data_IF_960709709379
#
_entry.id   IF_960709709379
#
_cell.length_a   1.000
_cell.length_b   1.000
_cell.length_c   1.000
_cell.angle_alpha   90.00
_cell.angle_beta   90.00
_cell.angle_gamma   90.00
#
_symmetry.space_group_name_H-M   'P 1'
#
loop_
_entity.id
_entity.type
_entity.pdbx_description
1 polymer ?
#
# COMPACT_ATOMS: atom_id res chain seq x y z
N UNK A 1 -10.16 -9.88 30.11
CA UNK A 1 -11.48 -9.90 29.26
C UNK A 1 -10.11 -10.97 27.91
N UNK A 2 -10.81 -11.45 27.57
CA UNK A 2 -9.86 -12.31 26.34
C UNK A 2 -10.35 -11.02 24.61
N UNK A 3 -9.23 -11.24 23.77
CA UNK A 3 -9.01 -10.97 22.79
C UNK A 3 -8.22 -11.87 21.94
N UNK A 4 -9.47 -12.65 20.72
CA UNK A 4 -8.88 -13.38 19.99
C UNK A 4 -9.04 -12.61 18.44
N UNK A 5 -8.10 -12.53 17.49
CA UNK A 5 -8.17 -11.88 16.13
C UNK A 5 -7.72 -13.34 15.08
N UNK A 6 -8.36 -13.32 14.12
CA UNK A 6 -8.10 -14.23 12.80
C UNK A 6 -7.99 -13.30 12.00
N UNK A 7 -7.04 -13.21 10.36
CA UNK A 7 -7.36 -13.34 8.91
C UNK A 7 -9.08 -13.46 8.63
N UNK A 8 -9.03 -12.28 8.09
CA UNK A 8 -10.95 -12.48 7.56
C UNK A 8 -10.52 -13.25 5.84
N UNK A 9 -11.04 -14.68 6.52
CA UNK A 9 -11.26 -15.42 4.67
C UNK A 9 -12.76 -14.63 4.32
N UNK A 10 -12.67 -14.49 3.23
CA UNK A 10 -13.68 -13.66 2.37
C UNK A 10 -14.65 -15.15 1.92
N UNK A 11 -14.67 -16.19 2.22
CA UNK A 11 -15.72 -17.62 2.37
C UNK A 11 -16.98 -17.47 2.36
N UNK A 12 -17.80 -17.04 1.02
CA UNK A 12 -19.09 -16.92 0.98
C UNK A 12 -19.96 -18.54 1.51
N UNK A 13 -20.57 -18.59 2.37
CA UNK A 13 -21.40 -19.74 3.11
C UNK A 13 -21.52 -20.68 1.87
N UNK A 14 -21.52 -21.40 1.86
CA UNK A 14 -21.42 -22.92 0.36
C UNK A 14 -21.30 -23.97 0.82
N UNK A 15 -21.53 -25.03 1.12
CA UNK A 15 -21.22 -26.28 1.03
C UNK A 15 -20.40 -27.02 2.11
N UNK A 16 -21.13 -28.15 2.45
CA UNK A 16 -20.20 -29.55 3.33
C UNK A 16 -19.96 -30.03 2.74
N UNK A 17 -18.32 -29.92 2.84
CA UNK A 17 -17.35 -31.06 1.85
C UNK A 17 -15.97 -30.68 2.54
N UNK A 18 -15.63 -31.96 3.14
CA UNK A 18 -14.23 -31.96 3.89
C UNK A 18 -12.97 -31.82 2.67
N UNK A 19 -12.25 -30.90 2.73
CA UNK A 19 -10.92 -30.70 1.65
C UNK A 19 -10.22 -29.51 2.44
N UNK A 20 -9.00 -30.39 2.78
CA UNK A 20 -7.97 -29.25 3.42
C UNK A 20 -7.95 -27.74 3.10
N UNK A 21 -7.98 -27.36 4.52
CA UNK A 21 -8.27 -25.84 4.63
C UNK A 21 -6.63 -25.16 5.23
N UNK A 22 -6.07 -24.32 4.21
CA UNK A 22 -5.35 -23.16 4.67
C UNK A 22 -5.12 -23.17 5.87
N UNK A 23 -3.98 -22.82 6.69
CA UNK A 23 -3.97 -22.91 8.12
C UNK A 23 -4.15 -21.35 8.35
N UNK A 24 -5.64 -21.19 8.83
CA UNK A 24 -5.89 -19.75 9.18
C UNK A 24 -4.87 -19.75 10.66
N UNK A 25 -4.39 -18.18 10.35
CA UNK A 25 -4.01 -17.68 11.44
C UNK A 25 -4.71 -17.07 12.57
N UNK A 26 -4.61 -17.65 13.62
CA UNK A 26 -5.62 -17.10 14.90
C UNK A 26 -4.40 -16.55 16.39
N UNK A 27 -4.64 -15.60 16.50
CA UNK A 27 -4.11 -14.76 17.66
C UNK A 27 -4.87 -15.04 19.42
N UNK A 28 -4.80 -15.36 20.14
CA UNK A 28 -5.40 -14.87 21.66
C UNK A 28 -4.52 -14.62 22.78
N UNK A 29 -4.95 -13.71 23.50
CA UNK A 29 -4.27 -12.69 24.41
C UNK A 29 -5.18 -12.69 25.64
N UNK A 30 -5.35 -12.53 27.12
CA UNK A 30 -5.90 -11.85 28.28
C UNK A 30 -5.60 -10.77 28.01
N UNK A 31 -6.16 -9.57 28.10
CA UNK A 31 -6.15 -8.50 28.67
C UNK A 31 -6.38 -8.50 30.00
N UNK A 32 -5.50 -7.93 30.78
CA UNK A 32 -5.66 -7.37 32.10
C UNK A 32 -6.39 -6.21 32.23
N UNK A 33 -7.29 -6.64 33.21
CA UNK A 33 -8.21 -5.38 33.45
C UNK A 33 -8.29 -4.52 34.92
N UNK A 34 -6.99 -3.59 34.94
CA UNK A 34 -7.17 -3.16 36.90
C UNK A 34 -8.12 -2.38 37.27
N UNK A 35 -8.46 -2.49 38.34
CA UNK A 35 -9.84 -2.16 38.92
C UNK A 35 -11.32 -2.19 38.21
N UNK A 36 -11.83 -1.59 39.11
CA UNK A 36 -13.71 -1.55 39.11
C UNK A 36 -13.64 -1.05 37.76
N UNK A 37 -14.35 -1.08 36.21
CA UNK A 37 -14.71 0.16 35.26
C UNK A 37 -15.64 0.60 35.05
N UNK A 38 -15.76 1.91 35.46
CA UNK A 38 -16.88 2.58 35.34
C UNK A 38 -17.91 2.55 33.93
N UNK A 39 -19.23 2.83 34.16
CA UNK A 39 -19.89 2.81 33.15
C UNK A 39 -19.71 4.20 32.52
N UNK A 40 -19.17 4.18 30.86
CA UNK A 40 -19.09 4.84 30.30
C UNK A 40 -17.09 5.03 29.97
N UNK A 41 -16.69 4.15 30.91
CA UNK A 41 -14.79 4.30 30.37
C UNK A 41 -14.53 3.76 29.10
N UNK A 42 -13.19 4.76 28.58
CA UNK A 42 -12.78 3.96 27.15
C UNK A 42 -11.54 3.08 27.88
N UNK A 43 -11.94 1.45 27.36
CA UNK A 43 -10.28 0.75 27.56
C UNK A 43 -10.20 0.90 26.45
N UNK A 44 -8.16 1.00 26.46
CA UNK A 44 -8.10 0.61 24.59
C UNK A 44 -6.44 -0.40 24.96
N UNK A 45 -6.39 -1.03 24.09
CA UNK A 45 -5.70 -2.30 23.96
C UNK A 45 -4.83 -2.13 22.60
N UNK A 46 -3.67 -2.06 22.51
CA UNK A 46 -2.60 -1.68 20.88
C UNK A 46 -2.52 -3.82 20.62
N UNK A 47 -2.96 -4.11 19.83
CA UNK A 47 -2.40 -5.36 18.51
C UNK A 47 -0.98 -5.04 18.02
N UNK A 48 -0.56 -5.64 18.17
CA UNK A 48 1.34 -5.15 17.89
C UNK A 48 1.18 -6.35 16.89
N UNK A 49 0.92 -7.63 16.88
CA UNK A 49 1.24 -8.46 15.63
C UNK A 49 0.53 -8.87 14.28
N UNK A 50 -0.57 -7.71 14.14
CA UNK A 50 -0.98 -7.67 13.02
C UNK A 50 0.07 -7.56 11.52
N UNK A 51 -0.41 -8.17 10.52
CA UNK A 51 -0.04 -8.41 9.33
C UNK A 51 -0.84 -7.13 8.50
N UNK A 52 0.49 -6.00 7.98
CA UNK A 52 -0.34 -4.83 6.94
C UNK A 52 -0.03 -5.89 5.55
N UNK A 53 -1.50 -5.48 4.65
CA UNK A 53 -2.29 -4.79 5.26
C UNK A 53 -3.65 -5.70 5.23
N UNK A 54 -3.66 -6.63 6.12
CA UNK A 54 -4.84 -7.44 6.60
C UNK A 54 -5.78 -6.91 6.99
N UNK A 55 -7.01 -7.25 6.80
CA UNK A 55 -8.34 -7.26 7.70
C UNK A 55 -8.01 -8.61 8.43
N UNK A 56 -8.83 -8.19 10.19
CA UNK A 56 -8.86 -9.05 11.16
C UNK A 56 -10.32 -8.80 11.97
N UNK A 57 -10.76 -10.11 11.74
CA UNK A 57 -11.90 -10.10 12.64
C UNK A 57 -11.48 -10.20 14.18
N UNK A 58 -11.32 -8.99 15.27
CA UNK A 58 -11.17 -8.71 16.39
C UNK A 58 -12.87 -9.67 17.14
N UNK A 59 -12.57 -10.33 18.47
CA UNK A 59 -13.48 -10.64 19.06
C UNK A 59 -12.64 -10.81 20.69
N UNK A 60 -13.82 -9.69 21.35
CA UNK A 60 -13.45 -9.26 22.66
C UNK A 60 -14.66 -10.30 23.48
N UNK A 61 -13.92 -10.91 24.46
CA UNK A 61 -14.48 -11.93 25.34
C UNK A 61 -14.68 -11.35 26.80
N UNK A 62 -15.60 -10.43 27.73
CA UNK A 62 -15.72 -10.34 29.04
C UNK A 62 -15.20 -11.50 29.94
N UNK A 63 -14.74 -11.60 30.79
CA UNK A 63 -14.33 -12.78 31.65
C UNK A 63 -14.67 -12.29 33.09
N UNK A 64 -15.24 -13.14 33.67
CA UNK A 64 -15.54 -12.55 34.88
C UNK A 64 -16.12 -14.09 36.01
N UNK A 65 -16.17 -13.67 37.25
CA UNK A 65 -16.04 -15.45 38.60
C UNK A 65 -17.27 -16.15 38.10
N UNK A 66 -17.83 -15.85 37.48
CA UNK A 66 -19.23 -17.09 36.67
C UNK A 66 -19.13 -17.16 35.15
N UNK A 67 -17.99 -16.60 34.46
CA UNK A 67 -17.05 -17.64 33.30
C UNK A 67 -17.16 -16.20 31.98
N UNK A 68 -17.23 -16.70 30.84
CA UNK A 68 -16.94 -16.29 29.62
C UNK A 68 -18.70 -15.06 29.50
N UNK A 69 -18.62 -13.82 29.29
CA UNK A 69 -19.83 -13.33 29.18
C UNK A 69 -19.74 -13.14 27.45
N UNK A 70 -21.29 -12.23 26.92
CA UNK A 70 -21.47 -11.75 25.94
C UNK A 70 -19.82 -11.36 24.93
N UNK A 71 -19.98 -12.07 23.89
CA UNK A 71 -18.37 -11.52 22.63
C UNK A 71 -19.40 -10.52 22.15
N UNK A 72 -18.49 -9.44 21.46
CA UNK A 72 -18.47 -8.54 20.61
C UNK A 72 -16.98 -8.41 19.33
N UNK A 73 -17.75 -8.55 18.15
CA UNK A 73 -17.18 -9.15 17.02
C UNK A 73 -16.93 -7.64 16.55
N UNK A 74 -15.74 -7.27 15.86
CA UNK A 74 -15.29 -6.33 14.89
C UNK A 74 -14.55 -6.08 14.08
N UNK A 75 -14.44 -6.17 12.47
CA UNK A 75 -13.50 -6.11 11.50
C UNK A 75 -12.31 -5.00 11.63
N UNK A 76 -11.41 -5.03 12.14
CA UNK A 76 -10.50 -4.07 12.37
C UNK A 76 -9.76 -4.40 10.68
N UNK A 77 -9.49 -2.93 10.19
CA UNK A 77 -8.74 -2.50 9.08
C UNK A 77 -7.46 -2.00 9.04
N UNK A 78 -6.23 -2.09 8.25
CA UNK A 78 -5.40 -1.20 8.52
C UNK A 78 -6.14 -0.17 7.31
N UNK A 79 -6.01 0.98 8.33
CA UNK A 79 -6.66 2.32 7.64
C UNK A 79 -5.56 3.25 8.14
N UNK A 80 -4.76 3.22 7.40
CA UNK A 80 -2.89 4.34 7.67
C UNK A 80 -2.75 4.07 6.09
N UNK A 81 -1.89 5.40 5.83
CA UNK A 81 -1.24 5.02 4.69
C UNK A 81 -0.22 4.24 4.62
N UNK A 82 -0.69 3.64 3.26
CA UNK A 82 0.49 2.75 2.55
C UNK A 82 1.45 3.33 2.45
N UNK A 83 3.17 2.70 2.77
CA UNK A 83 4.16 3.59 2.38
C UNK A 83 5.33 1.93 2.00
N UNK A 84 5.85 1.94 0.96
CA UNK A 84 7.32 1.38 0.84
C UNK A 84 7.93 1.75 0.31
N UNK A 85 9.11 2.15 0.27
CA UNK A 85 10.45 2.14 0.20
C UNK A 85 11.65 0.79 -0.48
N UNK A 86 10.78 0.06 0.08
CA UNK A 86 12.06 -1.42 -0.44
C UNK A 86 12.98 -1.80 0.64
N UNK A 87 12.82 -0.96 1.34
CA UNK A 87 14.30 -1.16 2.29
C UNK A 87 14.50 -2.70 2.82
N UNK A 88 13.87 -3.12 3.09
CA UNK A 88 13.14 -5.05 3.68
C UNK A 88 12.87 -5.70 3.15
N UNK A 89 13.24 -6.74 3.53
CA UNK A 89 13.01 -8.08 2.49
C UNK A 89 11.67 -9.18 3.59
N UNK A 90 10.39 -8.79 3.60
CA UNK A 90 10.21 -9.00 2.42
C UNK A 90 9.98 -7.94 1.66
N UNK A 91 9.95 -7.43 0.40
CA UNK A 91 9.25 -5.68 -0.17
C UNK A 91 7.98 -5.44 0.52
N UNK A 92 7.23 -5.65 0.97
CA UNK A 92 6.17 -4.59 1.55
C UNK A 92 5.39 -5.20 1.47
N UNK A 93 4.95 -6.80 1.00
CA UNK A 93 4.10 -7.61 0.62
C UNK A 93 4.14 -7.72 -1.17
N UNK A 94 4.91 -6.39 -2.08
CA UNK A 94 4.66 -6.79 -2.76
C UNK A 94 4.67 -8.26 -3.86
N UNK A 95 4.13 -8.36 -4.85
CA UNK A 95 4.63 -9.67 -5.48
C UNK A 95 4.53 -9.47 -6.59
N UNK A 96 5.13 -10.34 -7.46
CA UNK A 96 5.58 -9.82 -9.37
C UNK A 96 4.29 -11.41 -9.63
N UNK A 97 3.98 -10.90 -11.19
CA UNK A 97 2.54 -11.74 -11.82
C UNK A 97 3.34 -12.55 -12.42
N UNK A 98 2.59 -13.61 -11.94
CA UNK A 98 3.83 -15.06 -12.78
C UNK A 98 3.46 -15.30 -14.27
N UNK A 99 2.28 -14.36 -15.43
CA UNK A 99 1.62 -14.71 -16.02
C UNK A 99 2.92 -13.49 -17.32
N UNK A 100 3.37 -12.50 -17.20
CA UNK A 100 4.18 -11.33 -17.60
C UNK A 100 5.31 -12.21 -18.24
N UNK A 101 5.67 -11.14 -19.06
CA UNK A 101 7.24 -11.97 -19.49
C UNK A 101 8.71 -12.04 -19.04
N UNK A 102 8.72 -11.12 -17.93
CA UNK A 102 10.15 -10.98 -17.07
C UNK A 102 9.30 -10.67 -15.48
N UNK A 103 10.53 -10.16 -14.13
CA UNK A 103 10.14 -9.97 -13.25
C UNK A 103 10.57 -8.87 -13.10
N UNK A 104 10.27 -7.85 -12.20
CA UNK A 104 10.89 -6.80 -11.58
C UNK A 104 12.20 -7.25 -10.95
N UNK A 105 13.13 -6.27 -10.32
CA UNK A 105 14.28 -6.59 -9.69
C UNK A 105 14.56 -5.66 -8.57
N UNK A 106 14.46 -5.83 -7.39
CA UNK A 106 15.08 -5.32 -6.04
C UNK A 106 16.26 -5.17 -5.97
N UNK A 107 17.38 -3.69 -6.16
CA UNK A 107 18.13 -3.02 -6.29
C UNK A 107 18.81 -2.29 -5.70
N UNK A 108 19.94 -2.35 -5.06
CA UNK A 108 20.69 -0.94 -4.47
C UNK A 108 21.76 -0.95 -5.53
N UNK A 109 22.83 0.59 -5.36
CA UNK A 109 23.92 0.86 -6.18
C UNK A 109 25.00 0.18 -5.68
N UNK A 110 25.08 -0.07 -4.24
CA UNK A 110 26.05 -0.97 -3.53
C UNK A 110 26.05 -2.45 -3.99
N UNK A 111 24.93 -2.98 -3.95
CA UNK A 111 24.95 -4.59 -4.56
C UNK A 111 24.88 -5.03 -6.15
N UNK A 112 25.47 -3.73 -6.64
CA UNK A 112 25.17 -3.80 -8.24
C UNK A 112 26.42 -4.74 -8.97
N UNK A 113 26.22 -5.70 -9.24
CA UNK A 113 27.25 -6.76 -9.92
C UNK A 113 27.02 -6.30 -11.59
N UNK A 114 28.35 -6.29 -11.92
CA UNK A 114 28.56 -5.37 -13.49
C UNK A 114 28.10 -5.54 -15.02
N UNK A 115 26.17 -6.23 -14.61
CA UNK A 115 25.61 -6.38 -15.94
C UNK A 115 24.55 -4.71 -16.11
N UNK A 116 25.32 -4.00 -15.82
CA UNK A 116 24.43 -2.63 -16.26
C UNK A 116 24.35 -2.72 -17.94
N UNK A 117 23.40 -2.02 -18.67
CA UNK A 117 22.90 -1.33 -19.37
C UNK A 117 23.74 -0.04 -19.01
N UNK A 118 24.37 0.26 -20.16
CA UNK A 118 25.23 1.89 -20.13
C UNK A 118 23.99 3.11 -20.26
N UNK A 119 24.54 4.17 -19.92
CA UNK A 119 23.50 5.56 -20.01
C UNK A 119 22.29 5.28 -19.35
N UNK A 120 21.89 3.78 -18.33
CA UNK A 120 20.44 4.49 -17.45
C UNK A 120 20.86 4.46 -16.29
N UNK A 121 20.07 4.00 -15.34
CA UNK A 121 20.21 4.56 -14.28
C UNK A 121 18.69 4.23 -13.25
N UNK A 122 18.50 4.38 -11.90
CA UNK A 122 19.35 5.16 -11.59
C UNK A 122 20.67 4.55 -10.40
N UNK A 123 21.48 5.79 -10.36
CA UNK A 123 22.80 5.43 -9.47
C UNK A 123 22.78 5.33 -7.84
N UNK A 124 21.47 6.03 -7.53
CA UNK A 124 21.09 6.19 -5.88
C UNK A 124 20.03 5.55 -6.00
N UNK A 125 19.24 5.26 -4.44
CA UNK A 125 17.85 5.22 -4.46
C UNK A 125 17.15 6.59 -4.04
N UNK A 126 15.71 6.91 -4.01
CA UNK A 126 15.04 7.90 -4.52
C UNK A 126 15.80 8.80 -2.98
N UNK A 127 16.39 8.67 -1.90
CA UNK A 127 16.92 9.07 -0.63
C UNK A 127 18.33 9.25 -1.34
N UNK A 128 18.87 9.51 -2.46
CA UNK A 128 20.09 10.01 -2.42
C UNK A 128 21.49 8.85 -1.91
N UNK A 129 20.98 7.93 -1.21
CA UNK A 129 21.64 6.60 -0.61
C UNK A 129 21.99 5.41 -1.48
N UNK A 130 23.33 4.93 -1.45
CA UNK A 130 23.82 4.49 -2.89
C UNK A 130 23.32 2.53 -2.02
N UNK A 131 22.99 2.78 -0.39
CA UNK A 131 22.57 1.23 -0.20
C UNK A 131 21.62 1.37 -0.08
N UNK A 132 20.46 2.13 -0.38
CA UNK A 132 19.06 2.11 -0.74
C UNK A 132 18.77 1.45 -1.28
N UNK A 133 16.96 0.78 -1.50
CA UNK A 133 16.64 0.01 -2.27
C UNK A 133 15.53 0.90 -3.19
N UNK A 134 15.46 -0.07 -4.45
CA UNK A 134 14.44 0.83 -5.31
C UNK A 134 13.91 -0.89 -6.12
N UNK A 135 12.91 -1.20 -6.58
CA UNK A 135 12.23 -1.81 -7.65
C UNK A 135 12.98 -1.25 -9.34
N UNK A 136 13.18 -2.20 -10.24
CA UNK A 136 13.65 -1.97 -11.82
C UNK A 136 13.49 -3.09 -12.61
N UNK A 137 13.09 -2.63 -13.76
CA UNK A 137 13.00 -3.46 -14.59
C UNK A 137 14.71 -3.60 -15.49
N UNK A 138 15.13 -4.44 -15.93
CA UNK A 138 16.31 -4.48 -16.40
C UNK A 138 16.10 -5.16 -18.34
N UNK A 139 16.34 -3.99 -18.97
CA UNK A 139 15.88 -3.97 -20.09
C UNK A 139 17.29 -4.47 -21.66
N UNK A 140 18.42 -4.96 -20.78
CA UNK A 140 19.83 -6.19 -21.35
C UNK A 140 18.70 -7.39 -22.26
N UNK A 141 19.88 -8.21 -22.93
CA UNK A 141 19.30 -9.36 -23.18
C UNK A 141 19.31 -10.17 -22.54
N UNK A 142 18.33 -11.36 -22.62
CA UNK A 142 17.69 -11.61 -23.41
C UNK A 142 16.26 -10.76 -23.71
N UNK A 143 15.78 -10.24 -23.04
CA UNK A 143 14.69 -9.12 -23.32
C UNK A 143 14.61 -8.72 -24.43
N UNK A 144 12.80 -8.84 -25.00
CA UNK A 144 12.87 -8.17 -26.19
C UNK A 144 11.81 -6.68 -26.18
N UNK A 145 11.48 -6.45 -27.56
CA UNK A 145 10.95 -4.85 -27.65
C UNK A 145 9.54 -5.09 -27.02
N UNK A 146 8.40 -4.75 -26.36
CA UNK A 146 7.33 -4.74 -26.21
C UNK A 146 7.01 -5.82 -24.57
N UNK A 147 8.22 -6.42 -24.26
CA UNK A 147 8.00 -7.29 -23.01
C UNK A 147 7.66 -6.61 -22.23
N UNK A 148 7.01 -7.07 -20.98
CA UNK A 148 6.39 -6.41 -19.87
C UNK A 148 6.88 -7.26 -18.11
N UNK A 149 6.98 -6.73 -17.64
CA UNK A 149 7.38 -7.13 -16.26
C UNK A 149 6.39 -6.22 -14.93
N UNK A 150 5.31 -6.86 -14.79
CA UNK A 150 4.21 -6.61 -13.24
C UNK A 150 4.39 -7.32 -11.91
N UNK A 151 4.82 -5.81 -11.04
CA UNK A 151 4.53 -6.00 -9.64
C UNK A 151 3.35 -5.78 -9.07
N UNK A 152 2.78 -6.12 -8.60
CA UNK A 152 1.75 -5.77 -7.87
C UNK A 152 2.04 -5.56 -6.24
N UNK A 153 1.05 -4.27 -5.83
CA UNK A 153 0.91 -4.23 -4.47
C UNK A 153 0.52 -5.36 -3.75
N UNK A 154 0.12 -5.52 -2.44
CA UNK A 154 -0.77 -6.10 -1.81
C UNK A 154 -2.18 -5.25 -1.87
N UNK A 155 -2.95 -5.70 -1.56
CA UNK A 155 -4.64 -5.96 -1.64
C UNK A 155 -4.93 -4.44 -0.64
N UNK A 156 -5.48 -3.57 -1.25
CA UNK A 156 -5.94 -2.78 -0.18
C UNK A 156 -7.48 -2.45 -0.25
N UNK A 157 -8.24 -1.96 1.14
CA UNK A 157 -9.84 -1.51 0.53
C UNK A 157 -10.01 -0.10 0.51
N UNK A 158 -10.56 -0.12 -0.55
CA UNK A 158 -11.05 0.99 -1.41
C UNK A 158 -12.49 1.57 -1.43
N UNK A 159 -12.58 1.52 -0.54
CA UNK A 159 -13.95 1.93 -0.03
C UNK A 159 -14.87 3.18 0.13
N UNK A 160 -15.83 3.65 0.17
CA UNK A 160 -16.73 4.98 0.99
C UNK A 160 -16.69 4.31 2.18
N UNK A 161 -16.40 5.48 2.94
CA UNK A 161 -16.36 5.31 4.45
C UNK A 161 -18.00 5.23 4.97
N UNK A 162 -18.82 6.37 4.03
CA UNK A 162 -20.15 6.08 4.06
C UNK A 162 -20.96 6.13 2.93
N UNK A 163 -21.60 4.71 2.91
CA UNK A 163 -22.51 4.19 1.85
C UNK A 163 -23.83 4.90 1.95
N UNK A 164 -23.97 6.00 2.97
CA UNK A 164 -25.70 6.65 2.46
C UNK A 164 -24.98 8.46 3.23
N UNK A 165 -23.47 8.47 2.70
CA UNK A 165 -23.56 9.89 2.71
C UNK A 165 -22.70 10.19 1.72
N UNK A 166 -22.46 11.86 1.55
CA UNK A 166 -21.80 12.20 0.34
C UNK A 166 -20.25 12.37 0.75
N UNK A 167 -19.37 11.65 1.62
CA UNK A 167 -18.32 11.96 1.74
C UNK A 167 -17.35 11.15 0.22
N UNK A 168 -16.87 12.07 -0.54
CA UNK A 168 -16.07 11.54 -1.66
C UNK A 168 -15.09 10.65 -1.21
N UNK A 169 -14.79 9.78 -1.02
CA UNK A 169 -13.15 8.65 -0.74
C UNK A 169 -13.10 8.75 -1.84
N UNK A 170 -11.64 9.40 -1.77
CA UNK A 170 -10.63 9.91 -2.82
C UNK A 170 -9.38 9.17 -1.53
N UNK A 171 -8.33 8.52 -2.80
CA UNK A 171 -6.97 8.46 -2.22
C UNK A 171 -5.61 8.38 -3.16
N UNK A 172 -5.45 8.98 -2.49
CA UNK A 172 -4.03 9.81 -2.73
C UNK A 172 -3.06 8.66 -3.58
N UNK A 173 -2.75 7.55 -4.61
CA UNK A 173 -1.49 7.06 -4.82
C UNK A 173 -0.19 7.92 -5.33
N UNK A 174 0.81 8.04 -4.96
CA UNK A 174 1.85 8.21 -5.18
C UNK A 174 3.27 7.25 -5.13
N UNK A 175 4.00 7.88 -6.20
CA UNK A 175 5.06 6.89 -6.02
C UNK A 175 6.29 7.78 -6.74
N UNK A 176 7.84 7.58 -6.57
CA UNK A 176 8.97 8.04 -7.14
C UNK A 176 9.05 6.98 -8.34
N UNK A 177 9.50 7.55 -9.53
CA UNK A 177 10.20 7.27 -10.82
C UNK A 177 11.35 7.76 -11.60
N UNK A 178 11.93 6.38 -11.93
CA UNK A 178 13.10 7.16 -12.95
C UNK A 178 13.44 6.18 -14.16
N UNK A 179 13.21 7.18 -14.69
CA UNK A 179 13.30 7.00 -16.31
C UNK A 179 14.06 7.81 -17.06
N UNK A 180 15.56 7.37 -17.56
CA UNK A 180 16.72 7.69 -18.40
C UNK A 180 17.04 7.19 -19.13
N UNK A 181 17.13 7.08 -20.75
CA UNK A 181 17.94 6.30 -21.39
C UNK A 181 17.37 6.57 -22.64
N UNK A 182 18.09 5.78 -23.77
CA UNK A 182 17.46 6.45 -25.06
C UNK A 182 16.68 5.24 -25.68
N UNK A 183 16.20 4.48 -24.93
CA UNK A 183 15.64 3.21 -25.24
C UNK A 183 14.68 2.77 -23.99
N UNK A 184 14.24 4.13 -23.39
CA UNK A 184 13.10 3.85 -22.62
C UNK A 184 11.65 3.36 -23.18
N UNK A 185 10.82 2.61 -22.72
CA UNK A 185 9.72 2.36 -23.31
C UNK A 185 8.53 3.06 -22.19
N UNK A 186 7.88 1.96 -21.44
CA UNK A 186 6.71 2.87 -20.71
C UNK A 186 6.73 1.88 -19.67
N UNK A 187 6.03 2.80 -18.52
CA UNK A 187 5.55 2.73 -17.46
C UNK A 187 4.27 3.09 -17.00
N UNK A 188 3.49 2.02 -17.05
CA UNK A 188 2.18 2.22 -16.33
C UNK A 188 1.71 1.49 -15.02
N UNK A 189 0.53 2.44 -14.30
CA UNK A 189 0.00 1.93 -13.14
C UNK A 189 -1.50 1.47 -13.85
N UNK A 190 -2.15 0.54 -12.88
CA UNK A 190 -3.11 0.01 -12.98
C UNK A 190 -3.60 -0.19 -11.61
N UNK A 191 -5.39 -0.03 -11.63
CA UNK A 191 -6.31 -0.47 -10.80
C UNK A 191 -6.56 -2.06 -10.37
N UNK A 192 -6.20 -2.97 -10.58
CA UNK A 192 -6.97 -3.98 -10.45
C UNK A 192 -8.02 -4.48 -9.46
N UNK A 193 -9.06 -4.61 -9.62
CA UNK A 193 -10.00 -5.07 -8.54
C UNK A 193 -9.80 -7.17 -8.14
N UNK A 194 -10.03 -7.47 -6.71
CA UNK A 194 -10.34 -8.50 -6.61
C UNK A 194 -10.68 -9.47 -7.07
N UNK A 195 -10.39 -10.36 -8.01
CA UNK A 195 -11.25 -11.29 -8.79
C UNK A 195 -11.19 -10.92 -10.35
N UNK A 196 -10.74 -9.61 -10.53
CA UNK A 196 -10.69 -9.97 -12.01
C UNK A 196 -9.29 -10.13 -12.65
N UNK A 197 -9.25 -10.16 -13.53
CA UNK A 197 -7.99 -11.00 -14.57
C UNK A 197 -7.37 -9.70 -15.31
N UNK A 198 -8.14 -9.31 -15.61
CA UNK A 198 -7.90 -7.61 -16.92
C UNK A 198 -7.82 -6.69 -16.67
N UNK A 199 -6.73 -5.62 -16.53
CA UNK A 199 -7.13 -4.18 -16.35
C UNK A 199 -7.23 -3.41 -17.62
N UNK A 200 -8.10 -2.30 -17.55
CA UNK A 200 -8.30 -1.83 -18.12
C UNK A 200 -7.52 -0.78 -18.87
N UNK A 201 -8.01 0.31 -18.55
CA UNK A 201 -7.17 1.91 -18.27
C UNK A 201 -6.07 2.27 -17.27
N UNK A 202 -4.79 2.51 -17.43
CA UNK A 202 -4.20 2.50 -16.40
C UNK A 202 -4.57 4.21 -15.47
N UNK A 203 -4.49 3.80 -14.35
CA UNK A 203 -4.53 5.47 -13.66
C UNK A 203 -3.49 6.29 -13.77
N UNK A 204 -2.20 5.75 -14.31
CA UNK A 204 -1.26 6.70 -14.27
C UNK A 204 -0.60 6.15 -15.87
N UNK A 205 0.01 6.69 -16.46
CA UNK A 205 0.84 6.22 -17.75
C UNK A 205 2.04 7.18 -17.90
N UNK A 206 3.29 7.06 -18.32
CA UNK A 206 4.55 7.60 -18.92
C UNK A 206 5.33 6.50 -19.99
N UNK A 207 5.83 7.49 -21.13
CA UNK A 207 6.50 6.96 -21.84
C UNK A 207 7.35 7.77 -22.23
N UNK A 208 9.03 6.90 -22.77
CA UNK A 208 10.46 8.26 -23.26
C UNK A 208 10.49 8.41 -21.84
N UNK A 209 11.46 8.82 -22.32
CA UNK A 209 12.81 9.24 -21.55
C UNK A 209 12.30 10.55 -20.73
N UNK A 210 13.01 10.97 -19.55
CA UNK A 210 12.66 11.80 -18.47
C UNK A 210 13.51 12.58 -17.68
N UNK A 211 14.41 12.17 -18.06
CA UNK A 211 15.98 12.45 -17.53
C UNK A 211 16.29 11.60 -16.05
N UNK A 212 17.35 12.43 -15.92
CA UNK A 212 18.37 11.64 -14.66
C UNK A 212 17.71 11.68 -13.23
N UNK A 213 17.08 12.46 -12.91
CA UNK A 213 16.64 12.52 -11.82
C UNK A 213 15.26 11.81 -11.65
N UNK A 214 15.08 11.23 -9.90
CA UNK A 214 14.01 10.80 -9.63
C UNK A 214 12.99 12.17 -9.76
N UNK A 215 11.31 11.24 -9.83
CA UNK A 215 10.41 12.43 -10.20
C UNK A 215 9.24 11.91 -9.23
N UNK A 216 8.27 12.66 -9.06
CA UNK A 216 7.53 12.19 -8.15
C UNK A 216 6.30 11.70 -9.11
N UNK A 217 5.56 10.80 -9.39
CA UNK A 217 4.05 10.39 -9.81
C UNK A 217 2.98 10.62 -8.55
N UNK A 218 1.84 11.18 -9.20
CA UNK A 218 0.77 10.96 -8.11
C UNK A 218 -0.79 11.21 -9.30
N UNK A 219 -0.95 10.19 -8.54
CA UNK A 219 -3.04 10.00 -9.31
C UNK A 219 -4.29 9.90 -7.91
N UNK A 220 -5.50 10.41 -8.44
CA UNK A 220 -6.26 9.88 -7.64
C UNK A 220 -7.20 9.09 -7.96
N UNK A 221 -7.27 7.85 -6.72
CA UNK A 221 -8.07 6.73 -7.38
C UNK A 221 -9.20 6.93 -6.29
N UNK A 222 -10.71 7.04 -7.19
CA UNK A 222 -12.28 7.37 -6.60
C UNK A 222 -12.69 6.23 -7.15
N UNK A 223 -13.23 5.62 -5.73
CA UNK A 223 -13.42 4.37 -5.45
C UNK A 223 -15.06 4.94 -6.08
N UNK A 224 -15.75 3.91 -7.46
CA UNK A 224 -17.05 4.37 -7.77
C UNK A 224 -18.61 3.86 -7.31
N UNK A 225 -18.26 2.15 -6.76
CA UNK A 225 -19.33 1.95 -5.79
C UNK A 225 -18.58 0.71 -5.22
N UNK A 226 -18.77 0.53 -3.93
CA UNK A 226 -19.14 -1.12 -3.61
C UNK A 226 -17.79 -1.29 -2.84
N UNK A 227 -17.23 -2.27 -1.98
CA UNK A 227 -16.26 -2.55 -0.84
C UNK A 227 -15.38 -3.59 -1.98
N UNK A 228 -14.46 -3.46 -2.59
CA UNK A 228 -13.81 -4.10 -3.59
C UNK A 228 -12.31 -3.96 -3.13
N UNK A 229 -11.67 -5.00 -2.40
CA UNK A 229 -10.58 -5.47 -2.30
C UNK A 229 -9.72 -4.53 -3.95
N UNK A 230 -8.56 -4.16 -3.65
CA UNK A 230 -7.84 -3.93 -5.00
C UNK A 230 -6.30 -3.68 -4.60
N UNK A 231 -5.45 -3.86 -6.43
CA UNK A 231 -4.24 -3.36 -6.18
C UNK A 231 -3.81 -2.67 -6.62
N UNK A 232 -2.90 -2.75 -6.79
CA UNK A 232 -1.72 -1.21 -7.92
C UNK A 232 -1.11 -2.13 -8.57
N UNK A 233 -0.62 -2.09 -9.37
CA UNK A 233 -0.25 -3.35 -10.94
C UNK A 233 0.81 -2.04 -11.48
N UNK A 234 2.00 -1.94 -11.27
CA UNK A 234 3.14 -1.37 -12.05
C UNK A 234 3.71 -2.41 -12.92
N UNK A 235 3.52 -2.27 -14.43
CA UNK A 235 3.76 -2.35 -15.53
C UNK A 235 4.67 -1.74 -16.01
N UNK A 236 6.38 -2.10 -16.26
CA UNK A 236 7.09 -2.07 -17.08
C UNK A 236 7.45 -2.22 -18.67
N UNK A 237 7.24 -1.67 -19.80
CA UNK A 237 7.24 -2.07 -20.97
C UNK A 237 8.85 -2.08 -21.57
N UNK A 238 9.31 -2.95 -21.61
CA UNK A 238 10.63 -2.49 -22.43
C UNK A 238 10.60 -2.07 -23.84
N UNK A 239 11.24 -0.88 -24.52
CA UNK A 239 11.60 -0.13 -25.20
C UNK A 239 12.23 -0.75 -26.41
N UNK A 240 12.58 0.02 -27.36
CA UNK A 240 13.14 -0.62 -28.70
C UNK A 240 14.84 -0.91 -28.47
N UNK A 241 15.42 -1.45 -27.61
CA UNK A 241 16.50 -1.05 -27.33
C UNK A 241 17.05 -1.56 -25.71
N UNK A 242 18.37 -1.27 -24.94
CA UNK A 242 18.94 -1.71 -24.07
C UNK A 242 18.97 -0.82 -23.00
N UNK A 243 19.19 0.42 -23.61
CA UNK A 243 18.99 1.15 -22.89
C UNK A 243 17.69 2.00 -21.99
N UNK A 244 16.98 1.03 -21.52
CA UNK A 244 15.91 1.52 -21.33
C UNK A 244 15.07 1.58 -19.78
N UNK A 245 16.51 1.13 -18.82
CA UNK A 245 15.59 0.36 -17.56
C UNK A 245 14.60 1.74 -17.17
N UNK A 246 13.93 0.77 -16.64
CA UNK A 246 12.76 1.57 -15.66
C UNK A 246 12.79 1.12 -14.07
N UNK A 247 12.54 2.36 -13.13
CA UNK A 247 12.78 2.09 -11.86
C UNK A 247 11.47 3.03 -10.96
N UNK A 248 11.64 2.39 -9.58
CA UNK A 248 10.36 2.76 -8.91
C UNK A 248 10.68 2.50 -7.39
N UNK A 249 10.16 3.71 -6.58
CA UNK A 249 10.63 3.59 -5.66
C UNK A 249 9.60 4.79 -4.94
N UNK A 250 9.69 4.75 -3.60
CA UNK A 250 8.56 4.95 -2.14
C UNK A 250 6.99 5.02 -2.89
N UNK A 251 6.83 3.89 -3.07
CA UNK A 251 5.42 3.87 -3.17
C UNK A 251 4.16 4.23 -1.95
N UNK A 252 3.34 5.14 -2.39
CA UNK A 252 2.73 5.32 -1.25
C UNK A 252 1.10 5.53 -1.95
N UNK A 253 0.20 4.90 -0.51
CA UNK A 253 -1.55 5.29 -0.74
C UNK A 253 -1.99 5.67 0.57
N UNK A 254 -2.25 7.10 0.45
CA UNK A 254 -2.99 7.93 1.17
C UNK A 254 -4.35 7.89 1.04
N UNK A 255 -5.33 8.27 2.05
CA UNK A 255 -6.44 8.95 1.83
C UNK A 255 -6.98 10.46 2.08
N UNK A 256 -7.09 10.58 1.10
CA UNK A 256 -7.28 11.93 0.77
C UNK A 256 -7.26 12.22 -0.96
N UNK A 257 -7.59 13.25 -1.55
CA UNK A 257 -6.60 13.71 -3.01
C UNK A 257 -5.75 14.17 -3.09
N UNK A 258 -4.93 14.10 -3.88
CA UNK A 258 -3.42 14.06 -3.99
C UNK A 258 -3.35 15.65 -3.91
N UNK A 259 -2.42 16.75 -3.49
CA UNK A 259 -1.84 17.81 -3.04
C UNK A 259 -1.82 17.94 -4.85
N UNK A 260 -2.40 19.01 -5.25
CA UNK A 260 -1.31 19.71 -6.16
C UNK A 260 -0.01 20.42 -6.14
N UNK A 261 0.51 20.49 -7.16
CA UNK A 261 2.34 21.03 -6.76
C UNK A 261 2.21 22.34 -6.69
N UNK A 262 1.01 23.04 -7.18
CA UNK A 262 0.96 24.58 -7.09
C UNK A 262 -0.31 25.02 -6.23
N UNK A 263 -0.30 25.45 -5.20
CA UNK A 263 -0.75 26.77 -4.64
C UNK A 263 0.17 26.45 -3.61
N UNK A 264 0.57 27.96 -3.57
CA UNK A 264 1.56 28.45 -2.73
C UNK A 264 0.79 28.14 -1.08
N UNK A 265 1.48 27.46 0.14
CA UNK A 265 1.08 27.32 1.44
C UNK A 265 0.34 28.74 1.90
N UNK A 266 -1.26 28.75 1.62
CA UNK A 266 -1.36 30.04 2.48
C UNK A 266 -1.49 29.49 4.21
N UNK A 267 -0.48 28.37 4.74
CA UNK A 267 -0.11 28.42 6.10
C UNK A 267 0.89 29.85 6.25
N UNK A 268 0.52 31.11 6.60
CA UNK A 268 1.21 31.89 7.39
C UNK A 268 0.13 32.99 7.17
N UNK A 269 -0.50 33.10 8.01
CA UNK A 269 -1.51 33.79 8.85
C UNK A 269 -2.39 33.43 9.64
N UNK A 270 -1.46 33.32 10.80
CA UNK A 270 -2.64 33.80 11.79
C UNK A 270 -3.32 33.04 12.80
N UNK A 271 -3.06 32.40 13.69
CA UNK A 271 -3.62 32.48 14.82
C UNK A 271 -3.34 31.80 16.19
N UNK A 272 -2.38 32.94 16.90
CA UNK A 272 -2.06 33.02 18.54
C UNK A 272 -3.55 33.34 19.41
N UNK A 273 -4.35 31.91 19.41
CA UNK A 273 -5.12 32.54 20.68
C UNK A 273 -4.95 32.02 21.87
N UNK A 274 -4.53 33.71 22.10
CA UNK A 274 -4.20 33.76 23.98
C UNK A 274 -5.92 33.77 24.83
N UNK A 275 -5.71 33.08 25.64
CA UNK A 275 -7.23 32.59 26.61
C UNK A 275 -6.63 34.00 27.79
N UNK A 276 -7.29 35.18 27.51
CA UNK A 276 -7.72 35.58 29.11
C UNK A 276 -8.82 35.20 29.73
N UNK A 277 -8.23 35.03 30.65
CA UNK A 277 -9.80 34.87 31.72
C UNK A 277 -9.69 36.34 32.65
N UNK A 278 -11.44 36.85 32.57
CA UNK A 278 -11.61 37.90 33.16
C UNK A 278 -12.56 37.27 34.60
N UNK A 279 -12.24 37.80 35.62
CA UNK A 279 -12.84 37.38 37.07
C UNK A 279 -13.69 38.59 37.48
N UNK A 280 -15.33 38.49 37.34
CA UNK A 280 -16.00 39.43 37.57
C UNK A 280 -15.92 38.95 39.50
N UNK A 281 -16.24 40.00 40.43
CA UNK A 281 -17.21 39.63 41.72
C UNK A 281 -18.18 39.82 41.98
#
# INVERSE_FOLDING_TARGET
MTVTSSESTSQSSGDKGTGLAGQQRWWEQEIPVNGMIQKGELITYNLSELIKPEAYEVRLTPITKFGEGDSTIRMIKYSGNFHCGFEEDPICMFTQEKSDNFDWTRQSASTRDTKYTPNTGPTTDRSGSKQGFYMYIETSRPRLEGEKARLMTPTFNVAPKNPYGATNSAYCFSFYYHMYGKHIGTLNAYLRLKGQTTVDSPVWALSGNQGEHWRLATANIHPNTSFQASAIIFEGIRGPGIEGDIAIDDVSLMEGECMKADEPSLLLMETKKEIGFSASR
#
